data_IF_730373867598
#
_entry.id   IF_730373867598
#
_cell.length_a   1.000
_cell.length_b   1.000
_cell.length_c   1.000
_cell.angle_alpha   90.00
_cell.angle_beta   90.00
_cell.angle_gamma   90.00
#
_symmetry.space_group_name_H-M   'P 1'
#
loop_
_entity.id
_entity.type
_entity.pdbx_description
1 polymer ?
#
# COMPACT_ATOMS: atom_id res chain seq x y z
N UNK A 1 -14.54 -0.51 31.24
CA UNK A 1 -14.34 0.08 29.85
C UNK A 1 -13.27 0.56 28.95
N UNK A 2 -12.67 -1.00 28.37
CA UNK A 2 -11.52 -1.36 27.96
C UNK A 2 -11.53 -1.60 26.78
N UNK A 3 -12.49 -2.27 26.25
CA UNK A 3 -13.23 -3.23 25.02
C UNK A 3 -13.10 -2.22 23.93
N UNK A 4 -14.06 -1.12 23.97
CA UNK A 4 -13.09 -0.33 22.90
C UNK A 4 -12.07 -0.26 22.14
N UNK A 5 -11.16 0.02 23.19
CA UNK A 5 -9.64 0.40 23.03
C UNK A 5 -9.21 -0.73 22.05
N UNK A 6 -9.83 -2.15 22.70
CA UNK A 6 -9.08 -3.27 22.06
C UNK A 6 -9.35 -3.60 20.75
N UNK A 7 -10.75 -3.19 20.34
CA UNK A 7 -11.12 -3.00 19.10
C UNK A 7 -10.59 -1.95 18.60
N UNK A 8 -10.28 -1.13 19.04
CA UNK A 8 -9.27 -0.23 17.72
C UNK A 8 -7.93 -0.72 18.09
N UNK A 9 -7.56 -1.41 18.09
CA UNK A 9 -5.79 -1.90 17.98
C UNK A 9 -6.19 -3.45 16.88
N UNK A 10 -7.65 -4.27 17.01
CA UNK A 10 -7.77 -5.26 16.13
C UNK A 10 -8.35 -4.58 14.92
N UNK A 11 -8.72 -3.63 14.77
CA UNK A 11 -8.96 -2.84 13.49
C UNK A 11 -7.88 -2.25 13.29
N UNK A 12 -6.66 -1.45 13.56
CA UNK A 12 -5.30 -1.15 13.49
C UNK A 12 -4.59 -2.38 12.42
N UNK A 13 -4.75 -3.69 13.27
CA UNK A 13 -4.30 -4.90 12.77
C UNK A 13 -4.38 -5.43 11.76
N UNK A 14 -5.50 -5.68 11.63
CA UNK A 14 -6.56 -5.88 10.68
C UNK A 14 -6.43 -5.43 8.92
N UNK A 15 -6.20 -3.94 9.34
CA UNK A 15 -6.65 -3.08 8.18
C UNK A 15 -4.89 -2.93 7.60
N UNK A 16 -4.35 -3.45 8.35
CA UNK A 16 -2.55 -3.50 7.60
C UNK A 16 -2.66 -5.24 6.83
N UNK A 17 -3.01 -6.20 7.35
CA UNK A 17 -3.22 -7.37 7.02
C UNK A 17 -3.94 -7.53 5.60
N UNK A 18 -4.76 -6.73 5.88
CA UNK A 18 -5.65 -6.51 4.47
C UNK A 18 -5.35 -6.00 3.22
N UNK A 19 -4.37 -4.74 3.97
CA UNK A 19 -3.61 -3.91 2.98
C UNK A 19 -2.70 -4.39 2.28
N UNK A 20 -1.79 -5.46 2.81
CA UNK A 20 -0.49 -6.50 2.19
C UNK A 20 -1.53 -7.39 2.25
N UNK A 21 -2.39 -7.92 1.76
CA UNK A 21 -3.34 -9.54 0.64
C UNK A 21 -3.56 -8.25 -0.35
N UNK A 22 -4.02 -7.40 -0.37
CA UNK A 22 -4.21 -6.54 -1.79
C UNK A 22 -3.06 -6.76 -2.40
N UNK A 23 -1.99 -5.95 -1.73
CA UNK A 23 -0.95 -5.91 -2.57
C UNK A 23 -0.25 -6.67 -3.03
N UNK A 24 -0.50 -8.11 -2.44
CA UNK A 24 0.75 -9.30 -2.93
C UNK A 24 -0.40 -9.91 -4.24
N UNK A 25 -2.38 -9.34 -4.29
CA UNK A 25 -2.70 -10.51 -5.34
C UNK A 25 -2.53 -9.29 -6.65
N UNK A 26 -2.30 -7.99 -6.99
CA UNK A 26 -2.20 -7.00 -7.54
C UNK A 26 -1.01 -7.03 -8.53
N UNK A 27 0.36 -7.25 -7.46
CA UNK A 27 1.76 -7.52 -8.01
C UNK A 27 1.66 -9.26 -8.14
N UNK A 28 1.14 -9.99 -7.81
CA UNK A 28 1.35 -11.47 -8.18
C UNK A 28 0.56 -12.12 -8.96
N UNK A 29 -0.51 -11.32 -9.98
CA UNK A 29 -1.02 -11.91 -10.84
C UNK A 29 -1.44 -13.27 -11.23
N UNK A 30 -1.74 -13.33 -9.62
CA UNK A 30 -2.97 -14.35 -9.52
C UNK A 30 -2.12 -15.86 -9.34
N UNK A 31 -0.43 -15.78 -9.53
CA UNK A 31 -0.15 -17.26 -9.12
C UNK A 31 -0.48 -17.13 -7.14
N UNK A 32 -0.43 -18.09 -7.00
CA UNK A 32 -0.61 -18.39 -5.10
C UNK A 32 0.30 -18.78 -4.52
N UNK A 33 1.54 -19.07 -4.83
CA UNK A 33 2.91 -19.44 -4.71
C UNK A 33 3.63 -17.92 -4.37
N UNK A 34 3.82 -16.94 -5.33
CA UNK A 34 4.26 -15.73 -5.78
C UNK A 34 3.15 -14.77 -4.81
N UNK A 35 2.09 -14.69 -4.62
CA UNK A 35 0.92 -14.16 -3.90
C UNK A 35 1.18 -14.10 -2.49
N UNK A 36 1.72 -15.63 -2.19
CA UNK A 36 1.80 -15.85 -0.40
C UNK A 36 3.59 -15.23 -0.24
N UNK A 37 4.65 -14.98 -1.01
CA UNK A 37 5.75 -15.05 -0.72
C UNK A 37 5.66 -13.16 -0.73
N UNK A 38 5.51 -12.57 -2.18
CA UNK A 38 4.82 -11.61 -1.69
C UNK A 38 3.92 -10.42 -0.12
N UNK A 39 3.19 -11.38 0.33
CA UNK A 39 2.14 -11.10 1.36
C UNK A 39 3.23 -10.88 2.08
N UNK A 40 3.95 -12.04 2.57
CA UNK A 40 4.44 -12.10 3.77
C UNK A 40 5.88 -10.99 3.72
N UNK A 41 6.50 -10.74 2.09
CA UNK A 41 7.16 -9.59 2.04
C UNK A 41 6.57 -8.03 2.61
N UNK A 42 5.41 -8.22 2.12
CA UNK A 42 4.93 -6.43 2.77
C UNK A 42 4.48 -6.58 4.27
N UNK A 43 4.11 -7.55 4.45
CA UNK A 43 3.66 -7.70 6.09
C UNK A 43 5.36 -7.29 7.52
N UNK A 44 6.49 -8.08 6.73
CA UNK A 44 7.62 -7.95 7.68
C UNK A 44 8.08 -6.25 7.14
N UNK A 45 7.55 -5.93 6.03
CA UNK A 45 8.27 -4.55 5.51
C UNK A 45 7.28 -3.30 6.47
N UNK A 46 6.22 -3.53 6.53
CA UNK A 46 5.28 -3.13 7.16
C UNK A 46 5.31 -2.54 8.64
N UNK A 47 5.91 -3.87 9.49
CA UNK A 47 6.61 -3.95 10.49
C UNK A 47 7.99 -3.25 10.67
N UNK A 48 8.55 -3.07 9.62
CA UNK A 48 10.26 -2.54 10.05
C UNK A 48 10.04 -1.32 9.69
N UNK A 49 9.12 -0.70 8.86
CA UNK A 49 8.98 0.30 8.46
C UNK A 49 8.74 1.24 9.91
N UNK A 50 7.67 0.86 10.88
CA UNK A 50 6.83 1.38 11.75
C UNK A 50 8.42 0.98 12.82
N UNK A 51 9.17 0.72 12.21
CA UNK A 51 10.12 0.40 13.74
C UNK A 51 11.45 1.72 13.19
N UNK A 52 11.66 1.74 11.49
CA UNK A 52 13.16 2.35 11.16
C UNK A 52 12.66 3.86 10.82
N UNK A 53 11.53 4.41 10.47
CA UNK A 53 10.97 5.95 9.98
C UNK A 53 10.65 6.83 10.91
N UNK A 54 11.29 8.22 10.91
CA UNK A 54 11.23 9.00 11.93
C UNK A 54 9.11 8.89 11.11
N UNK A 55 9.01 9.80 12.21
CA UNK A 55 6.87 9.77 11.68
C UNK A 55 7.40 12.00 11.30
N UNK A 56 6.90 11.32 10.10
CA UNK A 56 6.21 12.87 8.92
C UNK A 56 5.09 13.60 9.32
N UNK A 57 5.02 14.34 9.18
CA UNK A 57 3.78 15.13 9.34
C UNK A 57 3.04 15.55 8.42
N UNK A 58 1.76 15.44 8.97
CA UNK A 58 0.94 15.48 7.50
C UNK A 58 1.12 16.37 6.22
N UNK A 59 1.49 17.61 6.81
CA UNK A 59 1.53 18.86 5.62
C UNK A 59 2.16 18.14 4.32
N UNK A 60 3.23 17.64 4.73
CA UNK A 60 4.41 17.26 3.99
C UNK A 60 3.97 15.90 3.57
N UNK A 61 3.41 15.20 3.92
CA UNK A 61 2.52 13.89 3.14
C UNK A 61 1.89 13.86 2.15
N UNK A 62 0.79 15.20 2.48
CA UNK A 62 0.01 15.39 1.55
C UNK A 62 0.51 16.21 0.37
N UNK A 63 1.61 17.20 0.52
CA UNK A 63 2.59 17.67 -0.63
C UNK A 63 3.03 16.96 -1.33
N UNK A 64 3.72 15.74 -0.81
CA UNK A 64 3.83 14.66 -1.72
C UNK A 64 3.34 14.06 -2.50
N UNK A 65 2.31 13.77 -2.05
CA UNK A 65 1.12 13.01 -2.98
C UNK A 65 0.21 13.66 -4.10
N UNK A 66 0.03 14.71 -3.52
CA UNK A 66 -0.32 16.03 -4.91
C UNK A 66 0.87 16.20 -5.60
N UNK A 67 2.18 16.43 -5.53
CA UNK A 67 3.44 17.05 -6.36
C UNK A 67 3.94 15.79 -6.78
N UNK A 68 4.12 14.74 -6.52
CA UNK A 68 4.70 14.07 -6.63
C UNK A 68 3.39 12.77 -7.63
N UNK A 69 3.14 11.72 -6.67
CA UNK A 69 2.44 11.31 -6.39
C UNK A 69 1.32 10.71 -7.72
N UNK A 70 0.12 12.11 -7.49
CA UNK A 70 -0.97 11.99 -8.46
C UNK A 70 -0.43 12.31 -10.29
N UNK A 71 -0.04 13.47 -9.98
CA UNK A 71 0.76 13.80 -11.47
C UNK A 71 1.57 12.18 -12.40
N UNK A 72 1.98 11.98 -11.56
CA UNK A 72 2.69 10.36 -11.74
C UNK A 72 1.89 9.11 -12.40
N UNK A 73 0.95 8.83 -11.45
CA UNK A 73 -0.12 7.82 -11.47
C UNK A 73 -1.11 8.49 -12.96
N UNK A 74 -1.70 9.90 -13.20
CA UNK A 74 -2.13 10.41 -14.66
C UNK A 74 -1.47 9.95 -15.15
N UNK A 75 0.49 9.70 -15.32
CA UNK A 75 1.21 10.31 -16.74
C UNK A 75 1.18 8.97 -17.01
N UNK A 76 1.53 7.59 -16.44
CA UNK A 76 1.18 6.63 -16.40
C UNK A 76 -0.13 5.94 -17.22
N UNK A 77 -1.23 6.51 -16.39
CA UNK A 77 -2.48 5.89 -17.49
C UNK A 77 -2.68 6.59 -18.51
N UNK A 78 -2.34 7.55 -18.88
CA UNK A 78 -2.74 8.18 -20.58
C UNK A 78 -1.38 7.34 -21.02
N UNK A 79 -0.38 6.95 -20.74
CA UNK A 79 0.69 6.30 -21.31
C UNK A 79 0.14 4.91 -21.74
N UNK A 80 -0.29 4.05 -21.13
CA UNK A 80 -1.16 3.16 -20.90
C UNK A 80 -2.28 2.98 -21.99
N UNK A 81 -2.91 4.14 -21.99
CA UNK A 81 -4.26 4.47 -22.69
C UNK A 81 -4.04 4.57 -24.34
N UNK A 82 -2.38 5.11 -24.80
CA UNK A 82 -2.19 5.23 -25.48
C UNK A 82 -1.73 4.50 -26.48
N UNK A 83 -0.48 3.73 -25.81
CA UNK A 83 0.07 2.09 -25.98
C UNK A 83 -1.10 1.38 -26.73
N UNK A 84 -2.24 1.25 -25.70
CA UNK A 84 -3.65 0.55 -26.19
C UNK A 84 -3.96 0.95 -27.41
N UNK A 85 -4.23 2.01 -27.80
CA UNK A 85 -4.73 2.72 -29.12
C UNK A 85 -3.80 2.37 -30.47
N UNK A 86 -2.31 2.44 -30.09
CA UNK A 86 -1.05 2.20 -31.21
C UNK A 86 -1.50 0.99 -31.45
N UNK A 87 -2.03 -0.29 -30.69
CA UNK A 87 -1.50 -1.52 -30.70
C UNK A 87 -3.09 -1.97 -31.25
#
# INVERSE_FOLDING_TARGET
GGGLFALLFLAEYSSILFMSLISSFFFGGGNQFICFSFGFCFIIFFLFARGVLPRHRYDLLMLYCWKSFLPFSLCLLIMMLVSLLLL
#
